data_IF_926460850748
#
_entry.id   IF_926460850748
#
_cell.length_a   1.000
_cell.length_b   1.000
_cell.length_c   1.000
_cell.angle_alpha   90.00
_cell.angle_beta   90.00
_cell.angle_gamma   90.00
#
_symmetry.space_group_name_H-M   'P 1'
#
loop_
_entity.id
_entity.type
_entity.pdbx_description
1 polymer ?
#
# COMPACT_ATOMS: atom_id res chain seq x y z
N UNK A 1 -17.84 7.20 -11.50
CA UNK A 1 -17.47 8.57 -12.33
C UNK A 1 -16.35 9.33 -12.76
N UNK A 2 -15.61 9.16 -13.71
CA UNK A 2 -14.63 9.25 -14.06
C UNK A 2 -13.98 11.34 -13.94
N UNK A 3 -13.74 11.66 -13.15
CA UNK A 3 -12.91 12.91 -13.38
C UNK A 3 -12.77 13.92 -14.76
N UNK A 4 -12.49 12.56 -15.65
CA UNK A 4 -11.99 13.23 -16.87
C UNK A 4 -13.03 13.42 -17.82
N UNK A 5 -14.45 13.48 -17.95
CA UNK A 5 -15.50 13.76 -18.43
C UNK A 5 -16.13 14.84 -18.28
N UNK A 6 -15.53 15.41 -17.01
CA UNK A 6 -15.79 17.34 -17.27
C UNK A 6 -14.95 18.27 -18.56
N UNK A 7 -14.00 17.32 -19.22
CA UNK A 7 -13.06 17.71 -20.24
C UNK A 7 -13.74 17.80 -21.65
N UNK A 8 -14.57 16.84 -21.35
CA UNK A 8 -15.68 15.88 -22.84
C UNK A 8 -16.88 17.15 -23.22
N UNK A 9 -17.65 17.58 -21.94
CA UNK A 9 -18.81 18.39 -21.84
C UNK A 9 -18.94 19.37 -22.07
N UNK A 10 -19.26 20.10 -23.20
CA UNK A 10 -19.46 21.45 -23.63
C UNK A 10 -20.54 22.08 -22.81
N UNK A 11 -21.73 21.74 -22.11
CA UNK A 11 -22.50 22.84 -21.28
C UNK A 11 -22.16 22.81 -20.14
N UNK A 12 -22.07 23.78 -19.80
CA UNK A 12 -22.51 24.82 -18.42
C UNK A 12 -23.35 23.62 -17.63
N UNK A 13 -24.51 23.43 -17.50
CA UNK A 13 -25.49 22.71 -16.97
C UNK A 13 -24.89 20.91 -16.88
N UNK A 14 -24.09 20.46 -17.94
CA UNK A 14 -23.87 19.02 -17.85
C UNK A 14 -22.08 19.39 -16.63
N UNK A 15 -21.47 19.67 -16.83
CA UNK A 15 -20.15 20.53 -16.01
C UNK A 15 -21.00 20.38 -14.51
N UNK A 16 -22.18 21.03 -14.18
CA UNK A 16 -22.20 21.33 -12.65
C UNK A 16 -23.04 19.97 -12.30
N UNK A 17 -23.94 19.31 -13.11
CA UNK A 17 -23.92 17.89 -12.93
C UNK A 17 -23.03 16.99 -12.41
N UNK A 18 -22.00 16.91 -13.16
CA UNK A 18 -21.08 15.73 -13.23
C UNK A 18 -20.11 16.60 -11.20
N UNK A 19 -19.98 17.65 -11.69
CA UNK A 19 -18.78 18.40 -10.54
C UNK A 19 -20.32 17.89 -9.14
N UNK A 20 -20.92 18.36 -9.05
CA UNK A 20 -22.16 17.72 -8.10
C UNK A 20 -22.18 16.28 -7.48
N UNK A 21 -21.96 15.24 -8.64
CA UNK A 21 -22.13 13.77 -8.48
C UNK A 21 -20.60 13.80 -7.99
N UNK A 22 -19.71 14.18 -8.43
CA UNK A 22 -18.15 13.78 -7.83
C UNK A 22 -17.69 14.10 -6.60
N UNK A 23 -18.66 15.73 -6.13
CA UNK A 23 -18.47 15.88 -4.91
C UNK A 23 -19.43 15.10 -4.21
N UNK A 24 -20.81 14.38 -4.23
CA UNK A 24 -21.23 13.09 -3.23
C UNK A 24 -20.29 12.33 -3.02
N UNK A 25 -20.25 11.81 -4.18
CA UNK A 25 -19.26 10.19 -4.31
C UNK A 25 -17.78 10.73 -3.45
N UNK A 26 -17.19 11.88 -3.56
CA UNK A 26 -16.18 12.21 -2.35
C UNK A 26 -16.70 12.11 -1.17
N UNK A 27 -17.47 13.00 -1.01
CA UNK A 27 -18.15 13.04 0.44
C UNK A 27 -18.08 11.67 1.50
N UNK A 28 -19.10 10.71 0.33
CA UNK A 28 -19.44 9.51 0.69
C UNK A 28 -18.18 8.53 0.91
N UNK A 29 -17.31 9.09 0.31
CA UNK A 29 -15.47 7.84 0.87
C UNK A 29 -15.47 8.72 1.96
N UNK A 30 -15.40 10.36 1.85
CA UNK A 30 -14.67 10.58 3.32
C UNK A 30 -15.49 10.00 4.25
N UNK A 31 -16.63 9.93 4.57
CA UNK A 31 -17.90 9.45 5.71
C UNK A 31 -17.38 7.63 5.83
N UNK A 32 -17.36 7.16 4.90
CA UNK A 32 -16.63 5.54 5.04
C UNK A 32 -14.96 5.66 5.68
N UNK A 33 -14.17 6.53 5.05
CA UNK A 33 -12.89 6.88 6.02
C UNK A 33 -13.26 7.05 7.69
N UNK A 34 -13.97 8.36 7.63
CA UNK A 34 -14.07 8.57 9.72
C UNK A 34 -14.84 7.19 9.76
N UNK A 35 -15.54 6.53 9.32
CA UNK A 35 -16.38 4.98 9.71
C UNK A 35 -15.24 4.64 10.45
N UNK A 36 -14.28 4.05 9.67
CA UNK A 36 -12.92 3.03 9.39
C UNK A 36 -12.03 3.58 10.63
N UNK A 37 -11.91 4.83 10.62
CA UNK A 37 -11.02 5.23 11.85
C UNK A 37 -11.61 5.26 13.03
N UNK A 38 -12.83 5.63 12.83
CA UNK A 38 -13.52 5.55 14.17
C UNK A 38 -14.06 3.66 14.83
N UNK A 39 -14.33 2.94 14.27
CA UNK A 39 -13.90 1.34 14.03
C UNK A 39 -12.66 0.95 15.13
N UNK A 40 -11.59 1.64 13.99
CA UNK A 40 -10.68 0.99 14.53
C UNK A 40 -9.42 2.06 15.65
N UNK A 41 -10.20 3.16 15.68
CA UNK A 41 -10.39 3.81 17.26
C UNK A 41 -10.35 3.00 18.36
N UNK A 42 -11.82 2.25 18.16
CA UNK A 42 -12.75 2.09 19.07
C UNK A 42 -12.12 0.56 19.59
N UNK A 43 -11.49 0.11 18.86
CA UNK A 43 -11.46 -1.26 18.88
C UNK A 43 -9.87 -1.42 19.69
N UNK A 44 -9.23 -0.48 19.86
CA UNK A 44 -8.03 -0.26 20.62
C UNK A 44 -8.11 1.19 21.77
N UNK A 45 -9.35 1.03 22.06
CA UNK A 45 -9.42 1.88 23.31
C UNK A 45 -9.74 2.79 23.20
N UNK A 46 -9.52 3.58 21.98
CA UNK A 46 -9.47 5.22 21.86
C UNK A 46 -11.11 5.77 21.37
N UNK A 47 -11.14 7.15 21.71
CA UNK A 47 -12.36 7.87 21.30
C UNK A 47 -11.88 8.71 20.31
N UNK A 48 -13.01 9.29 18.98
CA UNK A 48 -12.28 9.87 18.27
C UNK A 48 -12.47 11.51 18.14
N UNK A 49 -11.18 12.24 18.59
CA UNK A 49 -11.21 13.37 19.02
C UNK A 49 -10.16 14.48 17.77
N UNK A 50 -10.81 15.56 17.58
CA UNK A 50 -9.75 16.34 16.47
C UNK A 50 -8.41 16.17 16.44
N UNK A 51 -7.94 16.25 18.05
CA UNK A 51 -6.29 15.75 18.26
C UNK A 51 -5.69 14.98 17.82
N UNK A 52 -6.41 14.08 17.83
CA UNK A 52 -6.54 12.46 17.61
C UNK A 52 -6.05 12.31 15.81
N UNK A 53 -7.06 12.66 14.87
CA UNK A 53 -7.04 13.29 13.91
C UNK A 53 -6.11 13.75 13.43
N UNK A 54 -5.79 15.24 13.83
CA UNK A 54 -4.65 15.79 13.98
C UNK A 54 -3.49 15.41 13.88
N UNK A 55 -3.04 14.70 14.91
CA UNK A 55 -1.56 14.14 15.22
C UNK A 55 -1.76 12.69 14.09
N UNK A 56 -2.78 12.34 13.67
CA UNK A 56 -2.63 11.42 12.33
C UNK A 56 -2.43 11.96 11.28
N UNK A 57 -2.82 12.99 11.06
CA UNK A 57 -2.80 13.95 9.49
C UNK A 57 -1.26 14.42 9.75
N UNK A 58 -0.46 14.96 10.87
CA UNK A 58 0.70 15.17 10.89
C UNK A 58 1.83 14.20 10.83
N UNK A 59 1.59 13.09 11.36
CA UNK A 59 2.34 11.50 11.26
C UNK A 59 2.40 11.05 9.76
N UNK A 60 0.63 11.26 9.18
CA UNK A 60 0.81 10.77 7.06
C UNK A 60 1.33 12.03 6.82
N UNK A 61 1.28 13.40 7.13
CA UNK A 61 1.51 14.53 6.25
C UNK A 61 0.89 15.06 5.41
N UNK A 62 -0.47 14.20 5.92
CA UNK A 62 -1.59 14.90 5.35
C UNK A 62 -2.23 16.59 6.16
N UNK A 63 -2.63 17.63 5.16
CA UNK A 63 -2.90 18.81 5.63
C UNK A 63 -4.00 19.21 5.67
N UNK A 64 -4.96 18.39 5.33
CA UNK A 64 -6.67 18.05 5.55
C UNK A 64 -7.41 17.31 6.29
N UNK A 65 -7.85 17.47 7.18
CA UNK A 65 -8.81 15.92 7.11
C UNK A 65 -9.38 15.48 6.20
N UNK A 66 -10.30 16.48 5.57
CA UNK A 66 -10.87 15.65 4.68
C UNK A 66 -10.52 14.77 3.42
N UNK A 67 -8.79 14.82 3.20
CA UNK A 67 -8.26 14.34 2.36
C UNK A 67 -7.50 13.43 3.10
N UNK A 68 -7.36 13.10 4.60
CA UNK A 68 -7.20 12.01 5.56
C UNK A 68 -8.17 11.25 5.31
N UNK A 69 -9.71 11.56 5.61
CA UNK A 69 -10.95 10.53 5.57
C UNK A 69 -10.70 9.70 4.42
N UNK A 70 -10.45 10.90 2.94
CA UNK A 70 -10.72 10.47 1.76
C UNK A 70 -9.73 9.27 1.68
N UNK A 71 -8.05 9.32 1.90
CA UNK A 71 -7.70 8.27 1.59
C UNK A 71 -7.41 7.28 2.65
N UNK A 72 -8.04 7.05 3.80
CA UNK A 72 -8.54 6.09 4.58
C UNK A 72 -9.81 5.00 3.72
N UNK A 73 -10.90 5.91 3.38
CA UNK A 73 -11.95 5.35 2.63
C UNK A 73 -12.05 5.00 1.13
N UNK A 74 -11.03 5.62 0.58
CA UNK A 74 -10.09 4.96 -0.77
C UNK A 74 -8.92 3.56 -0.38
N UNK A 75 -9.03 3.63 0.85
CA UNK A 75 -7.99 2.30 1.47
C UNK A 75 -6.75 2.33 0.68
N UNK A 76 -6.37 3.49 0.26
CA UNK A 76 -4.93 4.71 0.24
C UNK A 76 -3.95 4.71 1.59
N UNK A 77 -4.64 4.48 2.59
CA UNK A 77 -4.08 4.48 3.96
C UNK A 77 -4.48 3.59 4.95
N UNK A 78 -3.90 2.60 5.57
CA UNK A 78 -4.15 1.54 6.22
C UNK A 78 -4.05 1.93 7.29
N UNK A 79 -4.57 2.14 8.89
CA UNK A 79 -4.16 2.16 9.77
C UNK A 79 -3.53 1.46 10.78
N UNK A 80 -2.45 1.38 11.27
CA UNK A 80 -1.85 0.30 11.69
C UNK A 80 -1.18 0.23 13.19
N UNK A 81 -0.23 -0.43 13.41
CA UNK A 81 0.25 -0.36 15.19
C UNK A 81 1.45 0.88 15.34
N UNK A 82 2.04 1.22 13.91
CA UNK A 82 2.47 2.24 14.18
C UNK A 82 2.19 3.62 14.13
N UNK A 83 0.75 4.15 13.83
CA UNK A 83 -0.37 4.40 14.27
C UNK A 83 -0.75 5.02 15.71
N UNK A 84 -0.68 3.96 16.56
CA UNK A 84 -1.22 3.44 17.43
C UNK A 84 0.07 3.85 18.49
N UNK A 85 1.64 3.61 17.93
CA UNK A 85 2.58 3.66 18.78
C UNK A 85 2.47 5.40 19.14
N UNK A 86 2.37 6.44 17.82
CA UNK A 86 2.60 7.53 17.71
C UNK A 86 1.34 8.00 18.63
N UNK A 87 0.33 7.70 18.36
CA UNK A 87 -0.92 7.95 18.88
C UNK A 87 -0.52 7.96 21.02
N UNK A 88 -0.21 7.09 21.61
CA UNK A 88 0.40 6.63 22.90
C UNK A 88 1.66 7.21 23.07
N UNK A 89 2.75 7.81 22.17
CA UNK A 89 3.68 8.80 22.07
C UNK A 89 4.86 8.17 22.58
N UNK A 90 5.02 6.78 21.95
CA UNK A 90 5.85 5.78 22.64
C UNK A 90 7.10 5.87 21.99
N UNK A 91 6.90 6.76 20.41
CA UNK A 91 8.08 7.35 19.45
C UNK A 91 8.57 9.24 19.87
N UNK A 92 8.71 9.10 21.08
CA UNK A 92 9.06 10.36 21.36
C UNK A 92 11.01 10.26 20.98
N UNK A 93 11.08 11.01 19.77
CA UNK A 93 12.67 11.15 19.26
C UNK A 93 13.33 12.04 20.47
N UNK A 94 14.38 11.56 21.53
CA UNK A 94 15.18 12.66 22.27
C UNK A 94 15.53 14.43 21.63
N UNK A 95 15.08 15.05 22.19
CA UNK A 95 15.20 16.53 21.98
C UNK A 95 16.47 16.44 21.98
N UNK A 96 17.52 16.75 20.72
CA UNK A 96 19.02 17.12 21.32
C UNK A 96 18.68 18.34 22.08
N UNK A 97 18.75 18.66 23.34
CA UNK A 97 19.93 19.57 23.88
C UNK A 97 21.18 19.58 23.77
N UNK A 98 21.96 20.49 23.57
CA UNK A 98 23.06 20.67 23.48
C UNK A 98 23.51 21.13 25.39
N UNK A 99 24.27 19.93 25.58
CA UNK A 99 25.07 20.70 27.10
C UNK A 99 26.10 19.53 27.38
N UNK A 100 27.46 19.83 27.45
CA UNK A 100 27.98 18.70 27.56
C UNK A 100 27.99 18.37 29.17
N UNK A 101 28.65 16.82 28.92
CA UNK A 101 29.17 16.36 30.41
C UNK A 101 30.45 15.33 29.45
N UNK A 102 31.27 15.34 29.37
CA UNK A 102 32.42 14.58 29.31
C UNK A 102 32.95 13.52 30.33
N UNK A 103 33.41 12.39 30.50
CA UNK A 103 34.00 11.57 31.65
C UNK A 103 33.31 10.95 32.61
N UNK A 104 32.96 10.07 32.43
CA UNK A 104 33.62 9.09 33.48
C UNK A 104 32.97 7.43 33.13
N UNK A 105 34.02 6.54 32.77
CA UNK A 105 34.36 5.05 33.14
C UNK A 105 35.44 4.48 32.34
N UNK A 106 36.25 3.97 33.28
CA UNK A 106 37.34 2.64 32.40
C UNK A 106 37.06 1.25 33.12
N UNK A 107 36.98 0.64 32.06
CA UNK A 107 37.49 -0.50 32.36
C UNK A 107 36.35 -1.69 32.73
N UNK A 108 36.27 -2.58 31.64
CA UNK A 108 36.63 -3.89 32.35
C UNK A 108 36.64 -5.11 31.18
N UNK A 109 37.19 -5.83 30.36
CA UNK A 109 36.78 -7.15 30.00
C UNK A 109 36.41 -7.71 28.85
N UNK A 110 37.64 -7.88 28.21
CA UNK A 110 37.64 -9.10 27.22
C UNK A 110 36.71 -10.78 27.87
N UNK A 111 35.63 -10.96 27.16
CA UNK A 111 35.71 -12.26 26.87
C UNK A 111 34.46 -12.39 25.10
N UNK A 112 35.51 -13.25 24.68
CA UNK A 112 35.08 -13.88 24.01
C UNK A 112 33.96 -15.27 24.23
N UNK A 113 33.30 -15.05 23.86
CA UNK A 113 31.90 -16.17 23.82
C UNK A 113 30.65 -15.75 22.68
N UNK A 114 30.91 -17.07 21.47
CA UNK A 114 29.89 -17.09 19.94
C UNK A 114 28.74 -17.15 20.66
N UNK A 115 27.91 -16.20 20.09
CA UNK A 115 26.85 -16.36 19.92
C UNK A 115 26.12 -16.11 18.68
N UNK A 116 24.92 -16.97 18.51
CA UNK A 116 24.69 -17.24 16.81
C UNK A 116 23.87 -16.01 16.55
N UNK A 117 23.84 -16.02 15.72
CA UNK A 117 23.10 -14.70 14.58
C UNK A 117 21.70 -14.73 15.00
N UNK A 118 21.09 -14.25 15.91
CA UNK A 118 19.60 -13.64 15.72
C UNK A 118 19.95 -12.27 15.10
N UNK A 119 19.14 -12.21 13.57
CA UNK A 119 19.76 -11.29 12.61
C UNK A 119 18.16 -10.41 12.93
N UNK A 120 19.35 -9.45 13.69
CA UNK A 120 18.85 -7.86 14.02
C UNK A 120 18.87 -7.04 12.00
N UNK A 121 17.49 -7.34 11.99
CA UNK A 121 17.46 -6.32 10.53
C UNK A 121 17.75 -4.83 10.69
N UNK A 122 18.98 -4.05 10.44
CA UNK A 122 19.55 -3.08 10.53
C UNK A 122 18.28 -2.39 10.35
N UNK A 123 18.19 -1.20 10.34
CA UNK A 123 16.87 -0.25 9.49
C UNK A 123 17.61 0.12 8.12
N UNK A 124 17.25 -0.61 7.47
CA UNK A 124 17.90 0.20 5.81
C UNK A 124 17.27 1.28 5.82
N UNK A 125 18.19 2.58 5.88
CA UNK A 125 18.17 4.06 4.82
C UNK A 125 17.45 3.72 3.65
N UNK A 126 16.31 4.46 3.59
CA UNK A 126 15.52 4.80 2.29
C UNK A 126 16.47 5.72 1.61
N UNK A 127 16.29 5.23 0.57
CA UNK A 127 17.08 6.05 -0.77
C UNK A 127 16.40 7.12 -0.71
N UNK A 128 17.25 8.39 -0.41
CA UNK A 128 17.39 9.72 -0.59
C UNK A 128 17.98 10.35 -1.85
N UNK A 129 16.86 11.23 -2.96
CA UNK A 129 17.74 11.72 -4.31
C UNK A 129 18.75 13.01 -3.73
N UNK A 130 19.59 12.59 -3.88
CA UNK A 130 21.27 13.93 -4.01
C UNK A 130 20.94 14.70 -5.53
N UNK A 131 21.51 15.82 -5.28
CA UNK A 131 21.58 17.00 -6.56
C UNK A 131 21.93 16.39 -7.41
N UNK A 132 23.15 15.36 -8.07
CA UNK A 132 23.30 14.49 -9.03
C UNK A 132 22.28 13.36 -9.65
N UNK A 133 21.17 13.20 -9.24
CA UNK A 133 20.53 12.65 -9.88
C UNK A 133 19.69 12.50 -10.90
N UNK A 134 20.11 11.33 -11.85
CA UNK A 134 19.85 11.71 -13.26
C UNK A 134 18.35 11.32 -13.62
N UNK A 135 17.34 12.10 -13.05
CA UNK A 135 16.05 11.43 -13.45
C UNK A 135 15.91 10.82 -15.18
N UNK A 136 16.63 10.95 -16.15
CA UNK A 136 16.75 10.81 -17.58
C UNK A 136 17.12 9.24 -17.69
N UNK A 137 17.97 8.63 -16.77
CA UNK A 137 18.03 7.26 -16.33
C UNK A 137 17.26 6.87 -15.93
N UNK A 138 16.50 5.27 -15.99
CA UNK A 138 15.63 4.82 -15.63
C UNK A 138 16.07 4.32 -14.46
N UNK A 139 15.35 4.18 -13.39
CA UNK A 139 15.79 3.38 -12.01
C UNK A 139 15.48 1.86 -12.32
N UNK A 140 16.67 1.29 -11.53
CA UNK A 140 16.39 -0.26 -11.78
C UNK A 140 16.32 -0.63 -10.36
N UNK A 141 14.99 -1.60 -10.40
CA UNK A 141 14.69 -2.31 -9.06
C UNK A 141 15.28 -3.48 -9.22
N UNK A 142 16.27 -3.84 -8.27
CA UNK A 142 16.53 -5.25 -7.95
C UNK A 142 16.47 -5.31 -6.69
N UNK A 143 17.04 -6.65 -5.92
CA UNK A 143 17.04 -7.74 -5.30
C UNK A 143 17.32 -7.08 -3.49
N UNK A 144 18.48 -5.91 -4.33
CA UNK A 144 19.64 -5.64 -3.18
C UNK A 144 19.28 -4.18 -3.06
N UNK A 145 18.40 -3.50 -3.98
CA UNK A 145 17.69 -1.98 -3.10
C UNK A 145 16.63 -1.40 -3.63
N UNK A 146 15.38 -2.93 -3.25
CA UNK A 146 14.25 -2.97 -3.75
C UNK A 146 13.70 -2.33 -2.06
N UNK A 147 14.45 -2.55 -1.24
CA UNK A 147 14.07 -2.32 0.33
C UNK A 147 14.40 -1.00 0.64
N UNK A 148 15.49 -0.31 0.04
CA UNK A 148 15.60 1.62 -0.17
C UNK A 148 14.28 1.95 -0.60
N UNK A 149 13.11 1.62 -1.16
CA UNK A 149 12.17 2.51 -2.17
C UNK A 149 10.83 1.98 -1.56
N UNK A 150 9.55 3.08 -1.67
CA UNK A 150 8.19 3.01 -0.75
C UNK A 150 7.21 2.14 -1.24
N UNK A 151 6.81 1.28 -1.21
CA UNK A 151 5.89 0.67 -2.23
C UNK A 151 4.24 0.96 -1.82
N UNK A 152 3.85 1.86 -1.99
CA UNK A 152 2.39 2.13 -1.45
C UNK A 152 1.32 1.46 -1.50
N UNK A 153 0.34 1.42 -0.48
CA UNK A 153 -0.38 1.08 -0.29
C UNK A 153 -1.90 0.64 -1.68
N UNK A 154 -1.69 1.96 -2.29
CA UNK A 154 -2.98 2.00 -3.22
C UNK A 154 -2.62 1.40 -4.60
N UNK A 155 -1.80 0.14 -4.79
CA UNK A 155 -1.13 0.05 -5.93
C UNK A 155 -0.70 -1.47 -5.97
N UNK A 156 0.04 -1.74 -4.72
CA UNK A 156 1.21 -3.38 -4.63
C UNK A 156 1.66 -3.26 -6.06
N UNK A 157 2.68 -2.72 -5.98
CA UNK A 157 3.25 -2.87 -7.43
C UNK A 157 4.29 -4.27 -7.18
N UNK A 158 4.25 -5.35 -7.68
CA UNK A 158 5.49 -6.42 -8.13
C UNK A 158 6.05 -6.48 -9.31
N UNK A 159 7.34 -7.29 -8.79
CA UNK A 159 8.32 -7.30 -10.37
C UNK A 159 7.37 -7.67 -11.89
N UNK A 160 7.48 -7.09 -12.69
CA UNK A 160 6.45 -7.79 -13.89
C UNK A 160 5.65 -6.49 -14.34
N UNK A 161 5.01 -5.81 -13.19
CA UNK A 161 4.13 -4.77 -13.29
C UNK A 161 4.71 -3.66 -14.08
N UNK A 162 4.08 -2.57 -14.93
CA UNK A 162 4.85 -1.59 -15.58
C UNK A 162 4.53 -0.13 -14.41
N UNK A 163 5.73 -0.31 -14.10
CA UNK A 163 6.08 1.13 -12.85
C UNK A 163 6.71 2.13 -13.34
N UNK A 164 6.54 3.19 -12.38
CA UNK A 164 7.08 4.58 -11.97
C UNK A 164 7.48 5.15 -11.22
N UNK A 165 8.62 5.35 -10.48
CA UNK A 165 9.09 6.13 -9.11
C UNK A 165 8.36 7.44 -9.14
N UNK A 166 7.93 8.03 -7.80
CA UNK A 166 7.63 9.24 -7.66
C UNK A 166 8.72 9.76 -6.28
N UNK A 167 9.02 11.23 -6.55
CA UNK A 167 10.03 11.55 -5.51
C UNK A 167 8.97 12.61 -5.01
N UNK A 168 8.92 12.29 -3.71
CA UNK A 168 8.13 12.90 -2.40
C UNK A 168 8.42 14.18 -1.81
N UNK A 169 8.49 14.81 -1.15
CA UNK A 169 8.46 16.13 -0.38
C UNK A 169 10.09 15.59 0.53
N UNK A 170 10.11 14.80 0.40
CA UNK A 170 11.68 14.06 1.53
C UNK A 170 12.48 13.68 0.78
N UNK A 171 12.41 13.85 -0.76
CA UNK A 171 13.36 13.37 -1.47
C UNK A 171 13.54 11.67 -1.97
N UNK A 172 12.50 11.02 -1.03
CA UNK A 172 12.68 9.66 -1.11
C UNK A 172 11.43 9.07 -2.53
N UNK A 173 12.07 7.63 -3.05
CA UNK A 173 11.37 7.30 -4.39
C UNK A 173 10.23 6.69 -3.80
N UNK A 174 8.67 6.68 -4.50
CA UNK A 174 7.47 5.51 -4.05
C UNK A 174 7.63 5.35 -5.29
N UNK A 175 7.48 3.99 -5.41
CA UNK A 175 7.20 3.32 -6.54
C UNK A 175 5.72 2.94 -6.91
N UNK A 176 4.95 2.92 -7.67
CA UNK A 176 3.53 3.22 -8.21
C UNK A 176 3.53 2.43 -9.93
N UNK A 177 2.86 1.69 -9.54
CA UNK A 177 1.71 1.22 -11.07
C UNK A 177 1.73 2.24 -11.76
N UNK A 178 2.01 2.44 -13.30
CA UNK A 178 1.61 3.21 -14.94
C UNK A 178 0.08 3.70 -14.52
N UNK A 179 -0.73 2.13 -14.00
CA UNK A 179 -2.53 2.17 -14.38
C UNK A 179 -2.71 3.11 -12.77
N UNK A 180 -2.38 3.21 -11.84
CA UNK A 180 -2.78 3.61 -10.45
C UNK A 180 -3.22 4.59 -11.33
N UNK A 181 -4.24 4.86 -10.01
CA UNK A 181 -5.22 5.84 -10.36
C UNK A 181 -4.46 7.49 -9.87
N UNK A 182 -3.66 7.20 -8.39
CA UNK A 182 -2.87 8.12 -7.85
C UNK A 182 -1.30 8.95 -8.41
N UNK A 183 -0.81 7.41 -9.10
CA UNK A 183 0.21 7.59 -9.89
C UNK A 183 -0.20 8.64 -11.19
N UNK A 184 -1.40 8.40 -11.54
CA UNK A 184 -2.20 9.25 -12.84
C UNK A 184 -1.58 10.69 -12.18
N UNK A 185 -2.51 11.16 -11.44
CA UNK A 185 -3.12 12.01 -10.35
C UNK A 185 -1.26 13.07 -10.19
N UNK A 186 -0.56 12.07 -10.05
CA UNK A 186 1.15 12.17 -9.43
C UNK A 186 1.56 13.01 -11.08
N UNK A 187 1.46 12.62 -11.77
CA UNK A 187 2.43 12.25 -13.39
C UNK A 187 1.58 13.92 -13.73
N UNK A 188 0.37 14.21 -13.42
CA UNK A 188 -0.46 15.55 -13.97
C UNK A 188 -0.24 16.97 -13.26
N UNK A 189 0.11 16.51 -11.80
CA UNK A 189 0.30 17.42 -10.98
C UNK A 189 2.09 17.79 -10.94
N UNK A 190 2.46 16.83 -11.10
CA UNK A 190 4.21 16.57 -10.46
C UNK A 190 5.10 15.90 -11.35
N UNK A 191 4.82 16.68 -13.04
CA UNK A 191 5.31 15.70 -13.72
C UNK A 191 7.16 15.36 -13.69
N UNK A 192 7.45 16.97 -13.35
CA UNK A 192 9.19 16.97 -13.33
C UNK A 192 9.43 16.54 -11.81
N UNK A 193 8.65 15.56 -11.22
CA UNK A 193 8.91 14.57 -9.96
C UNK A 193 8.78 13.16 -10.44
N UNK A 194 8.86 13.11 -11.40
CA UNK A 194 8.28 11.48 -12.38
C UNK A 194 9.50 10.38 -12.78
N UNK A 195 9.76 10.06 -12.53
CA UNK A 195 11.23 8.92 -12.83
C UNK A 195 11.13 7.64 -13.00
N UNK A 196 11.30 6.90 -14.60
CA UNK A 196 11.19 5.49 -15.53
C UNK A 196 11.82 4.75 -14.21
N UNK A 197 11.05 3.91 -13.73
CA UNK A 197 11.23 2.53 -13.24
C UNK A 197 11.54 1.23 -14.08
N UNK A 198 12.36 0.16 -13.65
CA UNK A 198 12.20 -1.11 -14.35
C UNK A 198 12.62 -1.94 -13.30
N UNK A 199 12.08 -3.28 -13.62
CA UNK A 199 12.25 -4.43 -12.64
C UNK A 199 13.37 -5.44 -13.39
N UNK A 200 14.61 -5.61 -12.73
CA UNK A 200 15.55 -6.25 -13.02
C UNK A 200 15.95 -6.94 -11.73
N UNK A 201 14.86 -8.07 -11.36
CA UNK A 201 15.00 -9.17 -10.63
C UNK A 201 14.77 -10.56 -10.87
N UNK A 202 15.39 -11.13 -10.34
CA UNK A 202 15.23 -12.74 -10.42
C UNK A 202 14.34 -13.32 -9.26
N UNK A 203 13.55 -14.38 -9.29
CA UNK A 203 12.61 -14.79 -8.46
C UNK A 203 12.93 -15.39 -7.45
N UNK A 204 13.83 -14.37 -6.35
CA UNK A 204 14.41 -14.78 -5.28
C UNK A 204 13.29 -14.14 -4.24
N UNK A 205 12.57 -13.06 -4.25
CA UNK A 205 11.56 -12.25 -3.24
C UNK A 205 10.33 -12.46 -3.46
N UNK A 206 9.90 -12.53 -2.29
CA UNK A 206 8.15 -12.67 -2.24
C UNK A 206 7.56 -11.34 -2.44
N UNK A 207 6.33 -11.09 -2.79
CA UNK A 207 5.40 -10.26 -2.88
C UNK A 207 3.97 -10.40 -2.58
N UNK A 208 3.68 -9.60 -1.93
CA UNK A 208 2.10 -9.77 -1.71
C UNK A 208 1.26 -9.21 -2.56
N UNK A 209 0.24 -10.07 -3.03
CA UNK A 209 -0.84 -9.81 -4.39
C UNK A 209 -2.67 -10.22 -3.67
N UNK A 210 -3.30 -9.53 -4.07
CA UNK A 210 -4.55 -9.75 -3.77
C UNK A 210 -5.38 -10.20 -4.89
N UNK A 211 -6.07 -11.14 -5.11
CA UNK A 211 -7.11 -11.85 -6.39
C UNK A 211 -8.46 -11.40 -5.80
N UNK A 212 -9.49 -10.61 -6.58
CA UNK A 212 -11.05 -10.95 -5.51
C UNK A 212 -11.34 -12.12 -6.63
N UNK A 213 -12.42 -12.71 -6.45
CA UNK A 213 -12.71 -14.05 -6.83
C UNK A 213 -14.77 -13.61 -6.82
N UNK A 214 -15.55 -13.47 -7.51
CA UNK A 214 -17.01 -13.76 -7.66
C UNK A 214 -17.26 -15.06 -8.20
N UNK A 215 -18.03 -15.24 -7.87
CA UNK A 215 -19.24 -16.25 -8.59
C UNK A 215 -20.28 -16.93 -8.00
N UNK A 216 -21.39 -17.87 -8.23
CA UNK A 216 -22.33 -18.63 -8.15
C UNK A 216 -22.14 -19.46 -6.64
N UNK A 217 -22.26 -19.36 -5.54
CA UNK A 217 -21.98 -19.76 -4.69
C UNK A 217 -22.29 -21.60 -4.88
N UNK A 218 -21.74 -22.45 -4.35
CA UNK A 218 -21.95 -23.98 -4.17
C UNK A 218 -20.91 -24.68 -3.53
N UNK A 219 -21.59 -25.53 -2.53
CA UNK A 219 -20.82 -26.40 -1.77
C UNK A 219 -19.33 -26.69 -2.83
N UNK A 220 -18.30 -26.50 -1.66
CA UNK A 220 -16.84 -27.40 -1.93
C UNK A 220 -16.30 -26.19 -3.26
N UNK A 221 -16.58 -24.58 -3.62
CA UNK A 221 -15.99 -23.26 -4.04
C UNK A 221 -14.73 -23.80 -3.40
N UNK A 222 -14.63 -23.28 -2.19
CA UNK A 222 -13.60 -22.88 -1.45
C UNK A 222 -12.45 -23.89 -1.88
N UNK A 223 -12.41 -25.38 -1.25
CA UNK A 223 -12.13 -26.32 -1.42
C UNK A 223 -11.33 -26.54 -3.08
N UNK A 224 -11.90 -26.06 -3.91
CA UNK A 224 -11.62 -26.02 -5.43
C UNK A 224 -10.75 -25.02 -5.60
N UNK A 225 -11.08 -23.32 -5.25
CA UNK A 225 -10.00 -22.85 -5.37
C UNK A 225 -8.62 -23.23 -4.62
N UNK A 226 -8.52 -23.42 -3.22
CA UNK A 226 -7.85 -23.68 -2.04
C UNK A 226 -6.91 -24.82 -3.40
N UNK A 227 -7.22 -26.16 -3.43
CA UNK A 227 -6.67 -27.08 -4.55
C UNK A 227 -6.45 -26.31 -5.27
N UNK A 228 -6.94 -25.32 -6.59
CA UNK A 228 -5.59 -25.08 -7.78
C UNK A 228 -4.29 -24.29 -7.00
N UNK A 229 -4.78 -22.90 -6.65
CA UNK A 229 -3.68 -22.37 -5.59
C UNK A 229 -3.16 -23.41 -5.26
N UNK A 230 -3.04 -24.46 -3.44
CA UNK A 230 -2.08 -24.78 -2.94
C UNK A 230 -1.06 -26.24 -3.49
N UNK A 231 -2.63 -26.46 -3.82
CA UNK A 231 -2.17 -27.96 -4.36
C UNK A 231 -1.61 -28.65 -5.79
N UNK A 232 -2.14 -27.64 -6.95
CA UNK A 232 -1.98 -27.46 -8.38
C UNK A 232 -0.25 -26.59 -8.58
N UNK A 233 -0.43 -25.41 -8.28
CA UNK A 233 0.47 -23.99 -7.76
C UNK A 233 1.53 -23.92 -7.03
N UNK A 234 1.30 -24.84 -5.87
CA UNK A 234 2.54 -24.60 -5.10
C UNK A 234 2.04 -24.25 -3.97
N UNK A 235 1.46 -22.58 -4.51
CA UNK A 235 1.44 -20.89 -3.78
C UNK A 235 0.50 -21.08 -1.87
N UNK A 236 1.21 -20.66 -1.63
CA UNK A 236 0.99 -20.13 -0.31
C UNK A 236 -0.29 -19.29 -0.03
N UNK A 237 -1.21 -19.71 0.90
CA UNK A 237 -2.52 -18.75 0.49
C UNK A 237 -2.10 -17.81 1.97
N UNK A 238 -1.99 -16.66 1.85
CA UNK A 238 -1.72 -16.05 3.39
C UNK A 238 -2.90 -15.46 4.06
N UNK A 239 -4.06 -15.40 3.31
CA UNK A 239 -5.36 -15.32 4.01
C UNK A 239 -6.81 -14.88 2.84
N UNK A 240 -7.81 -15.38 3.48
CA UNK A 240 -8.71 -16.19 2.70
C UNK A 240 -9.70 -15.52 3.14
N UNK A 241 -10.65 -13.92 2.58
CA UNK A 241 -11.75 -13.63 3.11
C UNK A 241 -13.45 -14.09 2.28
N UNK A 242 -14.29 -14.61 2.40
CA UNK A 242 -15.05 -15.01 1.76
C UNK A 242 -16.82 -14.57 2.42
N UNK A 243 -17.59 -13.91 1.27
CA UNK A 243 -19.05 -13.71 1.83
C UNK A 243 -19.83 -14.41 1.16
N UNK A 244 -20.98 -14.96 1.18
CA UNK A 244 -21.81 -15.17 0.50
C UNK A 244 -22.76 -14.93 0.69
N UNK A 245 -23.71 -14.13 -0.17
CA UNK A 245 -25.23 -13.52 0.06
C UNK A 245 -26.15 -14.03 -1.00
N UNK A 246 -27.49 -14.48 -1.02
CA UNK A 246 -28.44 -14.75 -1.92
C UNK A 246 -27.87 -15.90 -3.19
N UNK A 247 -27.26 -16.45 -3.20
CA UNK A 247 -26.48 -17.81 -3.58
C UNK A 247 -24.90 -16.99 -4.46
N UNK A 248 -24.73 -15.84 -4.23
CA UNK A 248 -23.19 -15.19 -4.96
C UNK A 248 -22.17 -15.18 -3.95
N UNK A 249 -21.12 -15.76 -4.56
CA UNK A 249 -20.17 -15.97 -3.83
C UNK A 249 -18.93 -14.51 -4.01
N UNK A 250 -18.53 -13.81 -3.00
CA UNK A 250 -17.87 -13.27 -3.55
C UNK A 250 -16.47 -13.12 -2.35
N UNK A 251 -15.03 -13.33 -2.75
CA UNK A 251 -13.87 -13.06 -2.31
C UNK A 251 -12.83 -12.68 -2.59
N UNK A 252 -11.52 -12.50 -1.21
CA UNK A 252 -10.62 -12.12 -1.05
C UNK A 252 -9.78 -13.07 -1.18
N UNK A 253 -8.49 -12.98 -1.75
CA UNK A 253 -7.16 -13.91 -1.30
C UNK A 253 -5.97 -13.25 -1.85
N UNK A 254 -5.27 -13.24 -0.69
CA UNK A 254 -4.09 -12.60 0.00
C UNK A 254 -3.33 -13.62 -0.53
N UNK A 255 -2.08 -13.43 -1.61
CA UNK A 255 -1.11 -14.05 -1.69
C UNK A 255 0.40 -13.60 -1.90
N UNK A 256 1.76 -14.81 -1.98
CA UNK A 256 2.77 -14.08 -2.18
C UNK A 256 3.01 -15.07 -3.25
N UNK A 257 3.34 -13.90 -4.26
CA UNK A 257 3.94 -14.46 -5.28
C UNK A 257 5.03 -13.80 -5.69
N UNK A 258 6.23 -14.19 -6.35
CA UNK A 258 7.53 -13.76 -7.02
C UNK A 258 7.40 -12.66 -8.08
N UNK A 259 6.25 -12.53 -8.66
CA UNK A 259 5.94 -11.82 -10.08
C UNK A 259 4.89 -11.91 -10.79
N UNK A 260 3.90 -10.40 -11.67
CA UNK A 260 3.08 -10.58 -11.66
C UNK A 260 2.83 -11.83 -12.99
N UNK A 261 3.74 -12.53 -13.49
CA UNK A 261 3.28 -14.02 -14.19
C UNK A 261 2.85 -14.90 -14.15
N UNK A 262 3.23 -15.23 -12.33
CA UNK A 262 2.44 -16.09 -11.53
C UNK A 262 1.45 -15.51 -11.24
N UNK A 263 0.76 -14.34 -11.04
CA UNK A 263 -0.13 -13.61 -10.65
C UNK A 263 -1.37 -14.62 -11.96
N UNK A 264 -0.87 -13.94 -13.04
CA UNK A 264 -1.60 -14.12 -13.90
C UNK A 264 -2.16 -15.72 -14.36
N UNK A 265 -1.24 -16.71 -14.11
CA UNK A 265 -1.08 -18.21 -14.26
C UNK A 265 -2.13 -19.10 -13.30
N UNK A 266 -2.27 -17.92 -12.01
CA UNK A 266 -2.82 -17.90 -10.58
C UNK A 266 -4.54 -17.66 -11.17
N UNK A 267 -4.42 -16.49 -11.57
CA UNK A 267 -5.88 -16.09 -12.35
C UNK A 267 -6.67 -16.99 -13.53
N UNK A 268 -5.85 -17.13 -14.43
CA UNK A 268 -5.83 -18.29 -15.63
C UNK A 268 -6.37 -19.52 -15.00
N UNK A 269 -5.81 -19.96 -14.11
CA UNK A 269 -6.43 -21.52 -13.87
C UNK A 269 -7.34 -20.78 -12.70
N UNK A 270 -7.86 -20.34 -11.79
CA UNK A 270 -8.97 -20.29 -11.35
C UNK A 270 -10.22 -19.40 -12.02
N UNK A 271 -10.13 -19.47 -12.97
CA UNK A 271 -11.09 -19.56 -14.75
C UNK A 271 -11.63 -20.30 -15.30
N UNK A 272 -10.76 -21.70 -14.29
CA UNK A 272 -11.49 -23.12 -15.19
C UNK A 272 -12.14 -23.79 -14.19
N UNK A 273 -12.26 -23.10 -12.98
CA UNK A 273 -13.42 -23.45 -11.91
C UNK A 273 -14.98 -22.88 -12.48
N UNK A 274 -15.40 -23.75 -12.47
CA UNK A 274 -17.59 -23.84 -12.85
C UNK A 274 -17.70 -22.92 -12.01
N UNK A 275 -19.00 -22.45 -12.50
CA UNK A 275 -19.65 -21.03 -11.55
C UNK A 275 -18.72 -19.79 -10.81
N UNK A 276 -17.38 -19.70 -11.12
CA UNK A 276 -16.73 -18.76 -11.06
C UNK A 276 -16.51 -17.60 -12.26
N UNK A 277 -17.10 -17.04 -11.89
CA UNK A 277 -17.88 -16.02 -13.63
C UNK A 277 -16.75 -14.38 -13.59
N UNK A 278 -15.99 -14.15 -12.16
CA UNK A 278 -14.93 -13.40 -11.96
C UNK A 278 -13.60 -13.49 -11.56
N UNK A 279 -12.80 -13.24 -12.25
CA UNK A 279 -11.32 -13.05 -11.59
C UNK A 279 -10.43 -12.29 -11.72
N UNK A 280 -10.13 -11.22 -11.11
CA UNK A 280 -9.46 -10.26 -11.25
C UNK A 280 -8.61 -10.10 -9.76
N UNK A 281 -7.36 -8.96 -10.79
CA UNK A 281 -6.19 -8.66 -9.37
C UNK A 281 -6.52 -7.40 -9.19
N UNK A 282 -6.82 -7.06 -7.48
CA UNK A 282 -7.00 -5.73 -7.45
C UNK A 282 -6.07 -5.88 -6.65
N UNK A 283 -5.64 -4.33 -6.51
CA UNK A 283 -4.23 -3.29 -5.79
C UNK A 283 -3.17 -3.71 -6.46
#
# INVERSE_FOLDING_TARGET
>A
MQPDWISFVSTAKAKSKIMAILRRDSREIQKKGETILTEWLHKNHMEMTNSIVDKLCEYHNIQQHETFFQSIGEHCLILGDKDLDELQGKNKKPKQNAGGWRNFIPFLGKNKSKEEATGIVKPQELFVVGKDFNKKKPLILTEENINQFIFPSCCHAIPGDDVMGFIDNKNRIEIHKRSCNIAARLKSSYGNRIVDAKWDMHKQMLFDATIEIKGIDRKGMLLDVSKIISDQLGINIHKVTISSDNGIFDGTIELRVHDREEVKTIMDQLKTIDDLQEVQRIL
#
